data_IF_253144729022
#
_entry.id   IF_253144729022
#
_cell.length_a   1.000
_cell.length_b   1.000
_cell.length_c   1.000
_cell.angle_alpha   90.00
_cell.angle_beta   90.00
_cell.angle_gamma   90.00
#
_symmetry.space_group_name_H-M   'P 1'
#
loop_
_entity.id
_entity.type
_entity.pdbx_description
1 polymer ?
#
# COMPACT_ATOMS: atom_id res chain seq x y z
N UNK A 1 -8.76 63.85 -10.69
CA UNK A 1 -9.32 62.82 -9.74
C UNK A 1 -9.26 61.51 -9.91
N UNK A 2 -8.79 60.80 -11.19
CA UNK A 2 -8.93 59.93 -11.92
C UNK A 2 -8.30 58.65 -11.96
N UNK A 3 -6.75 58.97 -11.36
CA UNK A 3 -5.47 58.05 -11.23
C UNK A 3 -5.73 57.29 -10.23
N UNK A 4 -6.51 57.29 -9.03
CA UNK A 4 -6.84 56.42 -7.69
C UNK A 4 -8.34 54.74 -8.23
N UNK A 5 -9.03 55.34 -8.80
CA UNK A 5 -9.91 54.25 -9.24
C UNK A 5 -9.39 53.16 -10.51
N UNK A 6 -8.78 53.47 -11.32
CA UNK A 6 -8.31 52.76 -12.34
C UNK A 6 -7.12 51.44 -12.04
N UNK A 7 -6.67 52.37 -10.79
CA UNK A 7 -5.13 51.04 -9.72
C UNK A 7 -6.10 50.11 -9.12
N UNK A 8 -7.11 51.15 -8.36
CA UNK A 8 -7.93 49.64 -7.55
C UNK A 8 -8.70 48.57 -8.48
N UNK A 9 -9.29 49.08 -9.35
CA UNK A 9 -9.80 48.32 -10.89
C UNK A 9 -8.61 47.19 -10.87
N UNK A 10 -7.38 47.44 -11.37
CA UNK A 10 -6.45 46.54 -12.03
C UNK A 10 -6.04 45.85 -10.83
N UNK A 11 -5.92 46.09 -9.74
CA UNK A 11 -5.51 45.62 -8.38
C UNK A 11 -6.80 44.68 -7.77
N UNK A 12 -8.18 44.40 -8.30
CA UNK A 12 -9.03 43.58 -8.14
C UNK A 12 -8.75 42.54 -8.98
N UNK A 13 -8.76 43.16 -10.56
CA UNK A 13 -8.43 41.73 -11.55
C UNK A 13 -7.75 40.94 -11.25
N UNK A 14 -6.38 41.65 -10.85
CA UNK A 14 -4.96 40.63 -10.69
C UNK A 14 -5.48 39.79 -9.28
N UNK A 15 -5.84 39.88 -8.31
CA UNK A 15 -6.78 39.28 -7.06
C UNK A 15 -7.82 37.94 -7.62
N UNK A 16 -8.59 38.67 -8.35
CA UNK A 16 -9.63 37.24 -9.27
C UNK A 16 -8.54 36.42 -9.70
N UNK A 17 -7.87 36.64 -10.53
CA UNK A 17 -6.87 36.06 -11.50
C UNK A 17 -6.28 34.93 -10.55
N UNK A 18 -5.18 35.44 -9.87
CA UNK A 18 -4.72 34.74 -8.39
C UNK A 18 -5.51 33.98 -7.68
N UNK A 19 -7.27 34.27 -7.10
CA UNK A 19 -7.82 33.34 -6.42
C UNK A 19 -8.28 32.11 -7.45
N UNK A 20 -8.59 32.52 -8.85
CA UNK A 20 -9.03 31.52 -9.61
C UNK A 20 -7.52 30.13 -10.26
N UNK A 21 -7.16 30.95 -10.50
CA UNK A 21 -5.70 29.89 -10.38
C UNK A 21 -5.42 29.28 -9.10
N UNK A 22 -5.34 29.53 -8.20
CA UNK A 22 -5.62 29.07 -7.08
C UNK A 22 -6.54 27.67 -6.61
N UNK A 23 -8.02 27.76 -6.85
CA UNK A 23 -9.08 27.45 -7.23
C UNK A 23 -8.87 26.08 -7.89
N UNK A 24 -8.44 26.36 -9.20
CA UNK A 24 -8.06 25.53 -10.48
C UNK A 24 -7.01 24.34 -9.56
N UNK A 25 -6.16 24.74 -9.14
CA UNK A 25 -4.68 23.90 -8.57
C UNK A 25 -5.49 23.29 -7.54
N UNK A 26 -6.35 23.58 -6.67
CA UNK A 26 -6.91 22.88 -5.78
C UNK A 26 -7.81 21.91 -6.24
N UNK A 27 -8.29 21.90 -7.58
CA UNK A 27 -9.65 21.32 -7.80
C UNK A 27 -8.47 20.19 -8.74
N UNK A 28 -7.83 20.56 -9.21
CA UNK A 28 -6.52 19.48 -10.17
C UNK A 28 -6.06 18.69 -8.67
N UNK A 29 -5.80 19.04 -7.79
CA UNK A 29 -5.04 18.17 -6.67
C UNK A 29 -6.20 17.51 -6.17
N UNK A 30 -7.27 17.56 -5.94
CA UNK A 30 -8.47 16.91 -5.81
C UNK A 30 -8.94 15.96 -6.60
N UNK A 31 -9.04 16.14 -7.91
CA UNK A 31 -9.08 15.24 -9.07
C UNK A 31 -7.78 14.30 -8.93
N UNK A 32 -6.66 14.95 -8.82
CA UNK A 32 -5.26 13.43 -9.27
C UNK A 32 -5.43 12.62 -8.04
N UNK A 33 -5.87 12.90 -6.42
CA UNK A 33 -6.19 12.27 -5.37
C UNK A 33 -7.50 11.18 -5.64
N UNK A 34 -8.78 12.23 -6.50
CA UNK A 34 -9.57 11.10 -6.37
C UNK A 34 -9.22 10.06 -7.48
N UNK A 35 -8.74 10.07 -8.93
CA UNK A 35 -8.23 8.76 -9.64
C UNK A 35 -7.64 8.08 -9.19
N UNK A 36 -6.21 8.70 -8.31
CA UNK A 36 -5.33 7.79 -7.27
C UNK A 36 -6.30 6.76 -6.23
N UNK A 37 -7.42 7.80 -5.81
CA UNK A 37 -7.78 6.25 -4.85
C UNK A 37 -8.84 5.28 -5.15
N UNK A 38 -9.46 5.98 -6.72
CA UNK A 38 -10.20 4.94 -7.48
C UNK A 38 -9.48 3.92 -8.05
N UNK A 39 -8.25 4.13 -8.49
CA UNK A 39 -7.17 3.21 -9.13
C UNK A 39 -6.60 2.94 -8.15
N UNK A 40 -6.43 3.18 -6.76
CA UNK A 40 -6.04 2.21 -5.74
C UNK A 40 -6.90 1.11 -5.05
N UNK A 41 -8.36 0.96 -5.17
CA UNK A 41 -9.07 0.34 -5.06
C UNK A 41 -9.34 -1.18 -5.27
N UNK A 42 -8.78 -0.92 -6.93
CA UNK A 42 -8.35 -2.13 -7.60
C UNK A 42 -7.00 -3.29 -7.24
N UNK A 43 -6.16 -2.24 -7.09
CA UNK A 43 -4.74 -2.97 -6.69
C UNK A 43 -5.00 -3.32 -5.47
N UNK A 44 -5.63 -4.06 -4.47
CA UNK A 44 -5.58 -4.65 -3.42
C UNK A 44 -6.30 -5.78 -3.08
N UNK A 45 -6.23 -6.72 -4.03
CA UNK A 45 -6.83 -7.97 -4.41
C UNK A 45 -6.02 -8.92 -3.24
N UNK A 46 -4.86 -8.93 -3.12
CA UNK A 46 -3.86 -9.79 -1.98
C UNK A 46 -4.73 -9.45 -0.60
N UNK A 47 -4.76 -8.30 -0.38
CA UNK A 47 -4.99 -8.09 0.87
C UNK A 47 -6.48 -8.28 1.24
N UNK A 48 -7.36 -8.15 0.46
CA UNK A 48 -8.58 -8.62 0.83
C UNK A 48 -8.64 -10.03 0.70
N UNK A 49 -8.44 -10.83 -0.03
CA UNK A 49 -8.16 -12.13 -0.32
C UNK A 49 -7.24 -12.91 1.26
N UNK A 50 -6.77 -12.36 1.99
CA UNK A 50 -6.06 -12.45 2.65
C UNK A 50 -6.44 -12.44 4.37
N UNK A 51 -7.53 -11.05 3.77
CA UNK A 51 -8.36 -10.77 5.18
C UNK A 51 -9.60 -11.52 4.82
N UNK A 52 -10.24 -11.98 3.81
CA UNK A 52 -11.11 -13.46 3.72
C UNK A 52 -10.83 -14.45 4.29
N UNK A 53 -9.74 -15.14 4.32
CA UNK A 53 -8.97 -16.07 5.22
C UNK A 53 -10.11 -16.91 6.34
N UNK A 54 -10.52 -17.50 6.84
CA UNK A 54 -11.27 -18.05 7.85
C UNK A 54 -9.89 -17.83 9.38
N UNK A 55 -10.54 -18.12 10.28
CA UNK A 55 -9.56 -17.60 11.50
C UNK A 55 -8.42 -18.39 11.76
N UNK A 56 -8.21 -19.96 11.41
CA UNK A 56 -7.79 -20.71 11.64
C UNK A 56 -6.20 -20.66 10.64
N UNK A 57 -6.70 -20.05 8.94
CA UNK A 57 -5.86 -19.72 8.34
C UNK A 57 -4.93 -18.31 8.48
N UNK A 58 -5.54 -17.44 8.63
CA UNK A 58 -4.97 -16.40 9.19
C UNK A 58 -3.63 -16.28 10.20
N UNK A 59 -4.64 -17.48 11.50
CA UNK A 59 -3.57 -17.57 12.44
C UNK A 59 -2.67 -18.14 12.45
N UNK A 60 -2.95 -19.29 11.58
CA UNK A 60 -1.46 -20.42 10.85
C UNK A 60 -0.47 -19.06 9.61
N UNK A 61 -1.01 -18.02 9.06
CA UNK A 61 -0.34 -17.52 8.54
C UNK A 61 0.73 -16.37 9.29
N UNK A 62 -0.07 -16.03 10.51
CA UNK A 62 0.45 -15.41 11.29
C UNK A 62 1.34 -15.88 12.51
N UNK A 63 1.29 -16.84 13.21
CA UNK A 63 2.52 -17.54 13.66
C UNK A 63 3.46 -17.73 13.03
N UNK A 64 3.42 -18.24 11.36
CA UNK A 64 4.48 -18.39 10.66
C UNK A 64 5.46 -17.36 9.92
N UNK A 65 4.67 -16.02 10.12
CA UNK A 65 5.19 -14.67 10.26
C UNK A 65 6.04 -14.38 11.54
N UNK A 66 5.72 -14.45 12.54
CA UNK A 66 6.07 -14.26 14.12
C UNK A 66 6.80 -15.19 14.04
N UNK A 67 6.88 -16.54 14.11
CA UNK A 67 8.13 -17.51 13.99
C UNK A 67 9.41 -17.35 13.37
N UNK A 68 9.08 -16.51 11.87
CA UNK A 68 10.26 -16.36 11.24
C UNK A 68 10.45 -15.17 11.77
N UNK A 69 10.13 -14.17 11.92
CA UNK A 69 10.43 -12.83 12.94
C UNK A 69 11.51 -13.24 13.90
N UNK A 70 11.02 -14.11 14.73
CA UNK A 70 11.90 -14.38 16.16
C UNK A 70 13.02 -15.62 15.42
N UNK A 71 12.85 -16.20 14.87
CA UNK A 71 14.14 -17.00 14.33
C UNK A 71 15.03 -16.84 13.31
N UNK A 72 14.97 -15.95 12.17
CA UNK A 72 15.55 -15.04 11.21
C UNK A 72 15.82 -14.37 11.49
N UNK A 73 17.34 -13.96 10.69
CA UNK A 73 18.09 -12.56 10.92
C UNK A 73 17.70 -11.66 9.65
N UNK A 74 17.38 -13.08 8.29
CA UNK A 74 17.03 -12.27 6.99
C UNK A 74 16.06 -11.64 6.51
N UNK A 75 15.66 -10.28 6.58
CA UNK A 75 14.53 -9.65 6.12
C UNK A 75 13.80 -10.17 4.76
N UNK A 76 15.00 -10.58 4.00
CA UNK A 76 14.12 -11.13 2.59
C UNK A 76 13.80 -12.43 2.52
N UNK A 77 14.36 -13.14 3.37
CA UNK A 77 13.90 -14.66 3.40
C UNK A 77 12.75 -14.69 4.47
N UNK A 78 12.37 -13.77 5.43
CA UNK A 78 11.04 -13.82 5.62
C UNK A 78 9.92 -13.37 5.02
N UNK A 79 10.11 -12.36 4.02
CA UNK A 79 9.27 -11.49 3.61
C UNK A 79 8.88 -12.83 2.11
N UNK A 80 9.66 -13.10 1.61
CA UNK A 80 9.75 -13.79 0.78
C UNK A 80 8.80 -15.66 1.08
N UNK A 81 9.38 -16.28 1.95
CA UNK A 81 8.12 -17.26 2.92
C UNK A 81 6.85 -16.77 3.66
N UNK A 82 6.85 -15.69 3.59
CA UNK A 82 5.55 -15.24 4.35
C UNK A 82 4.80 -15.15 2.77
N UNK A 83 5.00 -14.13 2.00
CA UNK A 83 3.95 -14.13 0.74
C UNK A 83 3.96 -15.33 -0.04
N UNK A 84 5.33 -16.85 0.10
CA UNK A 84 4.96 -17.49 -0.43
C UNK A 84 3.83 -18.45 0.24
N UNK A 85 3.98 -18.56 1.69
CA UNK A 85 2.95 -19.16 2.15
C UNK A 85 1.89 -18.53 2.35
N UNK A 86 1.31 -17.72 2.28
CA UNK A 86 0.02 -16.88 1.55
C UNK A 86 -0.57 -17.17 0.51
N UNK A 87 0.00 -17.31 -0.65
CA UNK A 87 -0.34 -17.92 -1.26
C UNK A 87 -0.95 -19.73 -1.88
N UNK A 88 0.13 -20.23 -1.02
CA UNK A 88 -0.16 -21.15 -0.33
C UNK A 88 -1.54 -21.75 -0.02
N UNK A 89 -1.68 -20.95 0.63
CA UNK A 89 -3.30 -21.21 2.14
C UNK A 89 -4.00 -20.29 1.05
N UNK A 90 -4.23 -19.45 0.27
CA UNK A 90 -5.02 -19.22 -0.44
C UNK A 90 -5.62 -20.01 -1.83
N UNK A 91 -4.39 -20.59 -1.90
CA UNK A 91 -4.60 -21.83 -3.22
C UNK A 91 -5.38 -22.94 -2.48
N UNK A 92 -4.90 -23.61 -1.53
CA UNK A 92 -5.33 -24.57 -0.47
C UNK A 92 -6.33 -24.18 0.01
N UNK A 93 -7.17 -23.27 0.15
CA UNK A 93 -8.63 -22.55 0.94
C UNK A 93 -9.12 -22.43 -0.29
N UNK A 94 -8.74 -22.45 -1.85
CA UNK A 94 -9.41 -22.24 -3.09
C UNK A 94 -10.24 -20.73 -2.79
N UNK A 95 -9.54 -19.75 -2.10
CA UNK A 95 -9.80 -18.19 -2.65
C UNK A 95 -9.42 -17.41 -3.62
N UNK A 96 -8.07 -18.48 -4.31
CA UNK A 96 -6.72 -17.80 -5.34
C UNK A 96 -6.84 -19.19 -6.32
N UNK A 97 -7.08 -19.28 -7.62
CA UNK A 97 -6.79 -19.87 -8.20
C UNK A 97 -5.23 -20.19 -8.62
N UNK A 98 -4.77 -21.35 -8.83
CA UNK A 98 -3.61 -21.30 -9.13
C UNK A 98 -2.62 -22.76 -9.23
N UNK A 99 -1.49 -22.61 -9.34
CA UNK A 99 -0.65 -24.28 -9.39
C UNK A 99 -0.07 -24.17 -8.04
N UNK A 100 1.07 -24.94 -7.42
CA UNK A 100 2.24 -24.76 -6.36
C UNK A 100 3.21 -24.00 -7.33
N UNK A 101 3.10 -23.60 -8.37
CA UNK A 101 4.48 -23.41 -8.97
C UNK A 101 4.58 -21.64 -8.77
N UNK A 102 2.91 -20.97 -8.56
CA UNK A 102 2.50 -19.84 -8.59
C UNK A 102 2.28 -19.29 -6.92
N UNK A 103 2.67 -20.20 -6.19
CA UNK A 103 2.16 -19.67 -5.07
C UNK A 103 3.66 -19.14 -4.35
N UNK A 104 4.97 -18.75 -5.34
CA UNK A 104 6.14 -17.71 -5.57
C UNK A 104 5.81 -16.60 -6.09
N UNK A 105 5.01 -16.32 -6.73
CA UNK A 105 4.98 -15.23 -8.16
C UNK A 105 4.36 -13.64 -6.84
N UNK A 106 4.13 -14.07 -5.95
CA UNK A 106 4.28 -12.14 -4.83
C UNK A 106 5.00 -12.10 -4.39
N UNK A 107 5.62 -13.02 -3.56
CA UNK A 107 7.59 -13.55 -3.14
C UNK A 107 8.18 -12.67 -3.97
N UNK A 108 8.56 -13.06 -5.38
CA UNK A 108 9.26 -12.92 -6.45
C UNK A 108 8.87 -11.32 -6.73
N UNK A 109 7.57 -11.16 -7.19
CA UNK A 109 7.31 -9.57 -7.22
C UNK A 109 7.76 -8.70 -6.34
N UNK A 110 8.10 -8.81 -4.83
CA UNK A 110 8.18 -7.78 -3.53
C UNK A 110 9.73 -8.41 -3.61
N UNK A 111 10.49 -9.14 -4.00
CA UNK A 111 11.58 -9.30 -3.83
C UNK A 111 12.41 -8.38 -5.25
N UNK A 112 11.63 -8.32 -6.35
CA UNK A 112 11.92 -7.34 -7.14
C UNK A 112 12.04 -5.97 -7.34
N UNK A 113 11.51 -5.62 -5.81
CA UNK A 113 11.51 -4.02 -5.45
C UNK A 113 12.86 -4.07 -5.00
N UNK A 114 12.90 -2.25 -4.48
CA UNK A 114 14.36 -1.83 -4.42
C UNK A 114 14.96 -2.39 -2.48
N UNK A 115 16.31 -2.16 -2.44
CA UNK A 115 15.90 -2.77 -0.98
C UNK A 115 15.47 -1.95 0.11
N UNK A 116 15.49 -0.45 -0.23
CA UNK A 116 14.93 0.38 0.56
C UNK A 116 13.82 0.33 0.39
N UNK A 117 12.65 -0.39 -0.32
CA UNK A 117 11.45 -0.23 -0.49
C UNK A 117 10.98 -1.69 0.86
N UNK A 118 11.99 -2.75 0.08
CA UNK A 118 11.40 -4.22 1.13
C UNK A 118 12.48 -3.64 2.17
N UNK A 119 13.02 -3.17 2.90
CA UNK A 119 13.08 -2.60 4.39
C UNK A 119 12.25 -1.47 4.97
N UNK A 120 11.64 -0.73 4.32
CA UNK A 120 10.52 0.10 4.93
C UNK A 120 9.36 -1.39 4.84
N UNK A 121 9.11 -2.06 4.04
CA UNK A 121 8.07 -2.92 4.38
C UNK A 121 8.21 -3.69 5.03
N UNK A 122 9.53 -4.40 6.12
CA UNK A 122 9.72 -4.63 6.41
C UNK A 122 9.70 -4.21 8.00
N UNK A 123 10.61 -2.66 8.41
CA UNK A 123 10.33 -1.98 9.54
C UNK A 123 9.01 -1.66 9.33
N UNK A 124 7.79 -1.56 8.72
CA UNK A 124 6.65 -1.13 9.13
C UNK A 124 6.26 -2.51 9.78
N UNK A 125 5.85 -3.79 9.39
CA UNK A 125 5.48 -5.02 10.04
C UNK A 125 6.48 -5.26 11.44
N UNK A 126 7.50 -4.92 11.81
CA UNK A 126 8.44 -5.09 12.85
C UNK A 126 7.44 -4.13 13.93
N UNK A 127 7.35 -2.89 13.19
CA UNK A 127 6.53 -2.16 14.19
C UNK A 127 5.42 -2.44 14.58
N UNK A 128 4.37 -3.12 13.62
CA UNK A 128 3.12 -3.13 13.85
C UNK A 128 3.08 -4.20 14.94
N UNK A 129 3.86 -5.23 15.06
CA UNK A 129 4.55 -6.33 15.66
C UNK A 129 4.87 -5.94 17.16
N UNK A 130 5.60 -4.79 16.98
CA UNK A 130 6.14 -4.42 18.79
C UNK A 130 4.89 -3.70 19.39
N UNK A 131 3.99 -2.74 18.46
CA UNK A 131 2.92 -2.29 19.34
C UNK A 131 1.98 -3.16 19.64
N UNK A 132 1.63 -4.42 19.44
CA UNK A 132 0.92 -5.42 19.71
C UNK A 132 -0.33 -5.05 19.36
N UNK A 133 -0.38 -4.74 17.98
CA UNK A 133 -1.71 -4.72 17.14
C UNK A 133 -2.01 -6.51 17.27
N UNK A 134 -3.65 -5.99 16.72
CA UNK A 134 -4.12 -7.24 16.09
C UNK A 134 -3.54 -8.09 14.93
N UNK A 135 -3.75 -9.60 14.98
CA UNK A 135 -3.24 -10.03 14.21
C UNK A 135 -3.74 -9.69 12.59
N UNK A 136 -5.01 -9.45 12.42
CA UNK A 136 -5.25 -8.82 11.26
C UNK A 136 -5.03 -7.51 10.62
N UNK A 137 -4.60 -6.96 11.56
CA UNK A 137 -4.00 -5.57 11.66
C UNK A 137 -2.69 -5.61 10.97
N UNK A 138 -1.95 -6.81 11.33
CA UNK A 138 -0.42 -6.78 10.89
C UNK A 138 -0.46 -7.72 9.50
N UNK A 139 -1.40 -8.61 9.30
CA UNK A 139 -1.76 -9.17 8.18
C UNK A 139 -1.94 -7.64 7.23
N UNK A 140 -3.11 -6.91 7.55
CA UNK A 140 -3.76 -5.97 6.70
C UNK A 140 -2.24 -4.85 5.89
N UNK A 141 -1.30 -4.14 7.80
CA UNK A 141 -0.31 -3.93 7.24
C UNK A 141 1.10 -4.72 5.74
N UNK A 142 0.83 -5.59 6.29
CA UNK A 142 2.24 -6.26 5.47
C UNK A 142 1.51 -6.24 4.07
N UNK A 143 0.29 -6.78 3.90
CA UNK A 143 -0.30 -7.21 2.37
C UNK A 143 -0.23 -5.85 1.49
N UNK A 144 -0.95 -4.87 2.60
CA UNK A 144 -1.53 -3.26 2.02
C UNK A 144 -0.37 -2.51 1.64
N UNK A 145 0.63 -2.59 2.63
CA UNK A 145 2.31 -2.03 2.12
C UNK A 145 3.17 -2.69 0.75
N UNK A 146 3.03 -3.74 0.56
CA UNK A 146 3.63 -4.64 0.11
C UNK A 146 2.79 -4.35 -1.73
N UNK A 147 1.51 -4.41 -1.53
CA UNK A 147 0.85 -4.03 -3.03
C UNK A 147 1.02 -2.68 -3.47
N UNK A 148 1.45 -1.79 -2.18
CA UNK A 148 1.07 -0.52 -2.17
C UNK A 148 2.54 0.24 -2.63
N UNK A 149 3.74 -0.85 -2.84
CA UNK A 149 5.01 -0.58 -3.50
C UNK A 149 5.19 -1.29 -4.80
N UNK A 150 4.82 -2.25 -4.66
CA UNK A 150 4.47 -2.70 -6.29
C UNK A 150 3.85 -1.81 -7.52
N UNK A 151 2.77 -1.42 -6.81
CA UNK A 151 2.11 -0.18 -7.72
C UNK A 151 2.74 0.85 -7.97
N UNK A 152 3.77 1.07 -7.04
CA UNK A 152 4.68 2.70 -6.98
C UNK A 152 5.46 2.26 -7.54
N UNK A 153 6.49 1.07 -7.98
CA UNK A 153 7.81 0.69 -8.53
C UNK A 153 7.35 0.32 -9.61
N UNK A 154 6.08 0.51 -10.73
CA UNK A 154 5.74 0.06 -11.97
C UNK A 154 5.37 1.73 -12.41
N UNK A 155 5.61 2.74 -11.95
CA UNK A 155 5.46 4.26 -12.22
C UNK A 155 7.30 4.37 -12.99
#
# INVERSE_FOLDING_TARGET
MEKTDARIELEKEELEKISNEFLDEERFLKQEKEIQDHQKLETLEITKEVLALDEKAKQTLFDSLISAISNSQNRDTILYLTFAKAYKILRETGIRFGTIETDTELSNRVQSLSAQDRQVLFDSVISATFNQNSRDTILHILFWKAEKLLTMSGR
#
